data_IF_051689803159
#
_entry.id   IF_051689803159
#
_cell.length_a   1.000
_cell.length_b   1.000
_cell.length_c   1.000
_cell.angle_alpha   90.00
_cell.angle_beta   90.00
_cell.angle_gamma   90.00
#
_symmetry.space_group_name_H-M   'P 1'
#
loop_
_entity.id
_entity.type
_entity.pdbx_description
1 polymer ?
#
# COMPACT_ATOMS: atom_id res chain seq x y z
N UNK A 1 -4.04 -1.10 -12.10
CA UNK A 1 -3.73 -0.33 -11.29
C UNK A 1 -4.60 -0.05 -10.13
N UNK A 2 -4.03 -0.25 -8.66
CA UNK A 2 -5.53 -0.44 -7.77
C UNK A 2 -4.65 0.81 -6.80
N UNK A 3 -6.48 1.59 -7.12
CA UNK A 3 -5.67 2.84 -6.06
C UNK A 3 -5.91 2.79 -4.71
N UNK A 4 -6.17 3.82 -3.56
CA UNK A 4 -6.04 3.20 -2.38
C UNK A 4 -7.46 3.37 -2.32
N UNK A 5 -8.06 2.70 -0.94
CA UNK A 5 -9.64 2.60 -1.09
C UNK A 5 -9.69 2.75 0.68
N UNK A 6 -10.39 3.82 0.95
CA UNK A 6 -10.72 3.83 2.49
C UNK A 6 -11.61 2.35 2.88
N UNK A 7 -11.17 1.96 3.94
CA UNK A 7 -12.26 0.85 4.55
C UNK A 7 -12.73 1.66 5.73
N UNK A 8 -14.03 1.48 5.88
CA UNK A 8 -14.91 1.84 7.17
C UNK A 8 -14.77 0.62 7.69
N UNK A 9 -14.84 0.73 9.26
CA UNK A 9 -14.86 -0.66 10.27
C UNK A 9 -16.49 -0.53 10.75
N UNK A 10 -16.94 -1.70 10.42
CA UNK A 10 -18.29 -1.70 11.68
C UNK A 10 -17.94 -3.24 12.32
N UNK A 11 -17.05 -3.63 12.10
CA UNK A 11 -16.61 -4.93 12.56
C UNK A 11 -15.39 -4.91 13.09
N UNK A 12 -14.59 -6.14 14.05
CA UNK A 12 -13.31 -6.35 13.72
C UNK A 12 -12.56 -6.67 13.05
N UNK A 13 -11.72 -5.77 12.89
CA UNK A 13 -11.42 -5.59 11.13
C UNK A 13 -9.97 -6.13 11.72
N UNK A 14 -9.63 -7.38 10.65
CA UNK A 14 -8.15 -7.88 10.60
C UNK A 14 -7.37 -7.74 9.35
N UNK A 15 -5.72 -7.90 9.79
CA UNK A 15 -4.98 -7.55 8.51
C UNK A 15 -5.50 -8.49 7.02
N UNK A 16 -5.69 -9.71 7.00
CA UNK A 16 -5.93 -10.39 6.20
C UNK A 16 -7.56 -9.97 5.85
N UNK A 17 -8.36 -9.70 6.29
CA UNK A 17 -9.98 -9.49 5.89
C UNK A 17 -9.64 -8.16 5.10
N UNK A 18 -8.51 -6.85 5.64
CA UNK A 18 -8.23 -5.41 5.12
C UNK A 18 -7.71 -5.78 3.73
N UNK A 19 -6.33 -6.30 3.56
CA UNK A 19 -5.95 -6.49 2.28
C UNK A 19 -7.02 -7.40 1.50
N UNK A 20 -7.51 -8.23 1.79
CA UNK A 20 -8.61 -9.00 0.68
C UNK A 20 -9.66 -7.87 0.40
N UNK A 21 -10.23 -7.00 1.54
CA UNK A 21 -11.16 -6.08 1.17
C UNK A 21 -10.20 -4.64 -0.45
N UNK A 22 -9.07 -4.70 0.25
CA UNK A 22 -8.30 -3.97 -0.82
C UNK A 22 -7.85 -4.79 -2.28
N UNK A 23 -8.47 -5.98 -2.72
CA UNK A 23 -8.25 -6.42 -3.70
C UNK A 23 -7.19 -7.84 -3.93
N UNK A 24 -6.72 -7.87 -2.54
CA UNK A 24 -5.93 -9.36 -2.15
C UNK A 24 -4.71 -8.16 -2.30
N UNK A 25 -3.44 -9.39 -1.81
CA UNK A 25 -1.92 -8.95 -2.25
C UNK A 25 -1.87 -8.93 -3.85
N UNK A 26 -0.65 -8.09 -4.36
CA UNK A 26 -0.87 -8.27 -5.51
C UNK A 26 0.61 -9.58 -5.63
N UNK A 27 0.41 -10.02 -6.90
CA UNK A 27 1.29 -11.33 -7.89
C UNK A 27 2.79 -10.67 -7.00
N UNK A 28 3.66 -9.46 -6.48
CA UNK A 28 4.72 -9.00 -6.30
C UNK A 28 4.59 -8.38 -5.14
N UNK A 29 3.70 -8.77 -4.28
CA UNK A 29 3.95 -7.52 -3.02
C UNK A 29 4.61 -8.92 -1.92
N UNK A 30 5.83 -8.05 -1.54
CA UNK A 30 6.20 -8.95 -0.17
C UNK A 30 5.57 -9.00 0.55
N UNK A 31 5.04 -9.99 0.85
CA UNK A 31 4.04 -10.82 1.54
C UNK A 31 4.83 -11.03 3.40
N UNK A 32 5.91 -11.38 2.91
CA UNK A 32 6.66 -12.19 4.49
C UNK A 32 7.04 -10.91 4.80
N UNK A 33 6.66 -9.26 4.60
CA UNK A 33 7.08 -8.38 5.28
C UNK A 33 6.08 -7.53 5.32
N UNK A 34 5.15 -7.26 6.06
CA UNK A 34 3.81 -6.37 6.05
C UNK A 34 4.16 -5.41 7.01
N UNK A 35 4.03 -3.97 6.54
CA UNK A 35 4.03 -3.11 7.61
C UNK A 35 2.63 -2.12 8.27
N UNK A 36 2.60 -2.21 9.62
CA UNK A 36 1.37 -1.43 10.38
C UNK A 36 1.95 -0.20 10.75
N UNK A 37 1.46 0.73 10.14
CA UNK A 37 2.07 2.09 10.98
C UNK A 37 1.03 2.56 11.98
N UNK A 38 0.71 2.39 13.43
CA UNK A 38 0.20 2.66 14.61
C UNK A 38 -0.04 4.17 14.72
N UNK A 39 -0.25 4.94 15.31
CA UNK A 39 -0.59 6.44 15.49
C UNK A 39 -1.00 5.79 17.12
N UNK A 40 -0.65 5.80 18.28
CA UNK A 40 -0.85 5.88 19.45
C UNK A 40 -1.28 7.22 19.91
N UNK A 41 -2.38 7.30 20.95
CA UNK A 41 -3.11 8.74 21.21
C UNK A 41 -2.07 8.95 22.31
N UNK A 42 -1.82 10.56 22.17
CA UNK A 42 -0.94 11.24 22.98
C UNK A 42 0.27 11.66 22.68
N UNK A 43 1.06 10.42 21.71
CA UNK A 43 2.02 10.60 21.57
C UNK A 43 2.11 11.19 20.15
N UNK A 44 3.40 11.50 19.72
CA UNK A 44 4.00 12.24 18.67
C UNK A 44 4.34 11.10 18.20
N UNK A 45 4.00 10.33 17.16
CA UNK A 45 5.18 9.40 15.91
C UNK A 45 3.76 8.17 15.93
N UNK A 46 4.47 7.25 15.43
CA UNK A 46 3.76 6.64 14.35
C UNK A 46 4.64 5.29 14.87
N UNK A 47 4.17 4.00 14.99
CA UNK A 47 5.02 3.03 15.90
C UNK A 47 4.73 2.09 14.44
N UNK A 48 5.74 1.58 13.84
CA UNK A 48 6.13 1.05 12.67
C UNK A 48 6.21 -0.53 13.54
N UNK A 49 5.05 -1.43 13.26
CA UNK A 49 4.61 -3.21 13.37
C UNK A 49 4.64 -3.89 12.33
N UNK A 50 5.64 -4.92 12.28
CA UNK A 50 5.90 -5.71 11.05
C UNK A 50 5.56 -6.98 11.85
N UNK A 51 4.70 -7.47 10.32
CA UNK A 51 4.11 -8.73 10.58
C UNK A 51 4.49 -9.58 8.94
N UNK A 52 4.33 -11.06 9.20
CA UNK A 52 4.20 -11.74 7.86
C UNK A 52 2.94 -12.51 7.76
N UNK A 53 2.38 -11.78 6.36
CA UNK A 53 1.45 -12.08 6.19
C UNK A 53 1.15 -13.47 5.75
N UNK A 54 2.32 -13.69 4.83
CA UNK A 54 2.46 -15.34 4.22
C UNK A 54 1.92 -16.16 5.80
N UNK A 55 2.54 -16.39 6.98
CA UNK A 55 2.58 -17.15 7.56
C UNK A 55 1.22 -16.70 8.61
N UNK A 56 0.33 -15.79 8.48
CA UNK A 56 -0.89 -15.88 8.81
C UNK A 56 -1.89 -16.54 7.57
N UNK A 57 -1.96 -16.28 6.24
CA UNK A 57 -2.71 -16.60 5.30
C UNK A 57 -2.77 -18.33 5.36
N UNK A 58 -1.21 -18.74 5.76
CA UNK A 58 -1.32 -19.88 5.89
C UNK A 58 -2.35 -20.71 7.39
N UNK A 59 -2.49 -20.02 8.51
CA UNK A 59 -2.65 -20.41 9.13
C UNK A 59 -1.73 -20.92 10.26
N UNK A 60 -0.54 -20.22 10.00
CA UNK A 60 0.59 -20.54 10.74
C UNK A 60 1.04 -19.32 12.02
N UNK A 61 0.09 -18.13 12.06
CA UNK A 61 0.59 -17.13 12.86
C UNK A 61 -1.44 -16.85 13.00
N UNK A 62 -1.49 -15.70 13.97
CA UNK A 62 -2.72 -15.60 14.62
C UNK A 62 -2.98 -14.28 13.91
N UNK A 63 -4.52 -14.07 12.34
CA UNK A 63 -4.15 -12.59 12.30
C UNK A 63 -4.68 -11.51 13.35
N UNK A 64 -3.91 -10.43 12.62
CA UNK A 64 -3.29 -9.31 13.77
C UNK A 64 -5.22 -8.35 13.45
N UNK A 65 -5.42 -7.86 14.39
CA UNK A 65 -6.67 -6.90 14.67
C UNK A 65 -6.48 -5.50 14.51
N UNK A 66 -6.92 -5.24 13.75
CA UNK A 66 -6.46 -3.62 13.68
C UNK A 66 -7.09 -2.53 14.68
N UNK A 67 -6.46 -1.52 14.62
CA UNK A 67 -7.34 -0.30 15.46
C UNK A 67 -7.04 0.81 14.30
N UNK A 68 -8.22 1.67 15.00
CA UNK A 68 -8.77 2.56 14.12
C UNK A 68 -7.10 3.51 13.77
N UNK A 69 -7.14 4.80 12.62
CA UNK A 69 -6.08 5.12 12.07
C UNK A 69 -5.04 4.20 11.73
N UNK A 70 -5.02 2.62 11.61
CA UNK A 70 -3.83 1.89 11.17
C UNK A 70 -3.41 2.05 9.76
N UNK A 71 -2.05 2.18 9.15
CA UNK A 71 -2.06 2.30 8.18
C UNK A 71 -1.42 0.89 7.16
N UNK A 72 -1.71 0.35 6.24
CA UNK A 72 -1.01 -0.62 5.99
C UNK A 72 -0.36 -0.58 5.31
N UNK A 73 1.00 -0.96 4.85
CA UNK A 73 1.62 -0.51 4.06
C UNK A 73 2.48 -2.14 3.43
N UNK A 74 2.04 -2.41 1.95
CA UNK A 74 2.14 -4.15 1.41
C UNK A 74 3.09 -3.57 0.12
N UNK A 75 4.47 -3.48 0.32
CA UNK A 75 5.96 -3.04 -0.55
C UNK A 75 5.77 -4.27 -1.59
N UNK A 76 5.93 -3.73 -2.69
CA UNK A 76 6.70 -4.61 -3.57
C UNK A 76 7.67 -4.74 -3.55
N UNK A 77 7.97 -6.21 -3.49
CA UNK A 77 9.45 -6.70 -3.48
C UNK A 77 10.43 -6.63 -4.91
N UNK A 78 10.71 -5.38 -4.62
CA UNK A 78 12.05 -4.98 -5.83
C UNK A 78 11.52 -3.93 -7.09
N UNK A 79 12.33 -2.99 -6.93
CA UNK A 79 12.91 -2.57 -8.46
C UNK A 79 12.14 -1.38 -9.19
N UNK A 80 10.88 -0.91 -8.65
CA UNK A 80 9.80 -0.20 -9.29
C UNK A 80 9.85 1.11 -8.90
N UNK A 81 10.17 1.22 -7.79
CA UNK A 81 10.46 2.70 -7.17
C UNK A 81 11.54 3.34 -7.69
N UNK A 82 12.51 2.70 -7.31
CA UNK A 82 14.08 3.42 -8.12
C UNK A 82 14.34 3.61 -9.57
N UNK A 83 13.72 2.40 -10.09
CA UNK A 83 13.68 2.67 -11.80
C UNK A 83 12.58 3.90 -12.75
N UNK A 84 11.31 3.83 -11.72
CA UNK A 84 10.25 4.59 -12.20
C UNK A 84 11.35 6.66 -12.11
N UNK A 85 11.33 6.33 -10.61
CA UNK A 85 12.48 7.96 -10.48
C UNK A 85 13.82 8.39 -11.34
N UNK A 86 14.36 7.17 -11.47
CA UNK A 86 15.29 7.63 -12.56
C UNK A 86 14.77 7.59 -14.19
N UNK A 87 13.72 7.26 -14.32
CA UNK A 87 13.26 7.32 -15.62
C UNK A 87 13.10 8.34 -15.97
N UNK A 88 11.68 9.26 -14.43
CA UNK A 88 11.76 10.65 -14.67
C UNK A 88 12.55 11.86 -14.55
N UNK A 89 13.70 11.54 -14.28
CA UNK A 89 15.00 13.00 -14.06
C UNK A 89 15.54 12.66 -15.61
N UNK A 90 15.46 11.42 -16.10
CA UNK A 90 16.45 11.08 -17.43
C UNK A 90 15.39 11.81 -18.34
N UNK A 91 14.10 11.93 -18.51
CA UNK A 91 13.74 11.81 -19.25
C UNK A 91 13.40 13.75 -19.03
N UNK A 92 13.51 14.26 -18.19
CA UNK A 92 13.35 15.48 -17.76
C UNK A 92 14.16 16.49 -18.06
N UNK A 93 15.67 15.40 -18.61
CA UNK A 93 16.62 16.60 -19.06
C UNK A 93 16.56 16.51 -20.40
N UNK A 94 15.98 15.98 -21.12
CA UNK A 94 15.72 15.90 -22.60
C UNK A 94 15.23 16.37 -23.83
N UNK A 95 14.42 17.33 -22.85
CA UNK A 95 13.05 17.67 -23.47
C UNK A 95 11.71 18.32 -23.17
N UNK A 96 11.99 19.51 -23.56
CA UNK A 96 10.48 20.20 -23.11
C UNK A 96 9.32 19.58 -23.80
N UNK A 97 8.24 19.80 -22.91
CA UNK A 97 6.75 19.56 -23.35
C UNK A 97 6.09 18.94 -24.15
N UNK A 98 5.50 17.52 -23.91
CA UNK A 98 4.32 16.55 -24.56
C UNK A 98 4.12 16.02 -23.51
N UNK A 99 2.72 16.23 -22.74
CA UNK A 99 1.54 16.16 -21.76
C UNK A 99 0.45 16.16 -23.32
N UNK A 100 -0.37 15.09 -24.18
CA UNK A 100 -1.13 15.37 -24.89
C UNK A 100 -1.90 15.11 -23.31
N UNK A 101 -2.87 16.43 -23.32
CA UNK A 101 -4.03 16.73 -22.74
C UNK A 101 -5.01 16.26 -23.78
N UNK A 102 -5.25 14.97 -23.35
CA UNK A 102 -6.53 14.66 -24.45
C UNK A 102 -7.44 15.45 -23.73
N UNK A 103 -8.07 16.37 -24.13
CA UNK A 103 -9.28 17.18 -24.57
C UNK A 103 -10.47 16.37 -25.15
N UNK A 104 -11.23 15.69 -24.03
CA UNK A 104 -12.57 15.36 -24.21
C UNK A 104 -13.50 16.44 -24.32
N UNK A 105 -13.74 16.73 -25.86
CA UNK A 105 -15.16 17.70 -25.49
C UNK A 105 -16.29 16.78 -25.63
N UNK A 106 -17.39 17.06 -24.78
CA UNK A 106 -18.66 16.36 -24.99
C UNK A 106 -19.65 17.61 -24.47
N UNK A 107 -19.78 18.34 -25.59
CA UNK A 107 -21.25 18.27 -26.07
C UNK A 107 -20.98 19.34 -27.61
#
# INVERSE_FOLDING_TARGET
MVAPQPIFMKDQLTLGRAIAMAGGAQRLANTGEVHIYRTKDGLIGQEDLKFNYDAIRKGREKDVLLQPHDIIDVRLSGVMSFKSWKDVIVNMGKGSLGIPLQRAFIY
#
